data_IF_580653564476
#
_entry.id   IF_580653564476
#
_cell.length_a   1.000
_cell.length_b   1.000
_cell.length_c   1.000
_cell.angle_alpha   90.00
_cell.angle_beta   90.00
_cell.angle_gamma   90.00
#
_symmetry.space_group_name_H-M   'P 1'
#
loop_
_entity.id
_entity.type
_entity.pdbx_description
1 polymer ?
#
# COMPACT_ATOMS: atom_id res chain seq x y z
N UNK A 1 26.59 -15.10 -51.56
CA UNK A 1 25.48 -14.98 -51.04
C UNK A 1 24.93 -15.35 -49.47
N UNK A 2 26.30 -15.32 -48.60
CA UNK A 2 25.91 -16.20 -47.35
C UNK A 2 25.23 -14.71 -46.45
N UNK A 3 24.54 -15.28 -45.93
CA UNK A 3 23.48 -14.31 -44.92
C UNK A 3 23.57 -14.76 -43.70
N UNK A 4 24.24 -13.78 -42.84
CA UNK A 4 24.66 -13.85 -41.60
C UNK A 4 23.37 -13.84 -40.21
N UNK A 5 22.55 -14.96 -39.75
CA UNK A 5 22.08 -14.76 -38.96
C UNK A 5 22.62 -13.92 -37.96
N UNK A 6 21.57 -12.86 -37.55
CA UNK A 6 21.82 -11.96 -36.39
C UNK A 6 21.35 -13.07 -35.22
N UNK A 7 21.82 -13.70 -33.95
CA UNK A 7 21.38 -13.90 -32.89
C UNK A 7 20.90 -12.68 -31.71
N UNK A 8 19.59 -12.32 -31.59
CA UNK A 8 19.11 -11.17 -30.81
C UNK A 8 19.12 -11.79 -29.46
N UNK A 9 19.72 -10.74 -28.79
CA UNK A 9 20.35 -11.48 -27.26
C UNK A 9 18.70 -11.47 -26.79
N UNK A 10 18.47 -12.35 -25.82
CA UNK A 10 17.19 -13.13 -25.67
C UNK A 10 16.67 -11.55 -23.83
N UNK A 11 16.07 -10.47 -23.95
CA UNK A 11 16.64 -9.73 -22.90
C UNK A 11 14.91 -9.82 -21.69
N UNK A 12 15.30 -11.02 -20.98
CA UNK A 12 14.29 -11.36 -20.26
C UNK A 12 14.77 -11.31 -18.40
N UNK A 13 16.18 -12.19 -18.23
CA UNK A 13 16.62 -12.30 -16.83
C UNK A 13 17.63 -11.09 -15.97
N UNK A 14 18.12 -10.26 -16.68
CA UNK A 14 19.08 -9.28 -16.36
C UNK A 14 18.12 -7.95 -16.09
N UNK A 15 17.08 -7.80 -17.05
CA UNK A 15 16.11 -6.25 -16.85
C UNK A 15 15.72 -6.52 -15.50
N UNK A 16 14.74 -7.95 -15.13
CA UNK A 16 14.07 -7.71 -13.99
C UNK A 16 14.92 -7.83 -12.70
N UNK A 17 15.88 -8.22 -12.76
CA UNK A 17 16.73 -8.15 -11.07
C UNK A 17 17.13 -6.89 -11.46
N UNK A 18 17.57 -6.02 -12.23
CA UNK A 18 17.59 -4.56 -11.70
C UNK A 18 16.82 -4.03 -11.86
N UNK A 19 15.30 -4.03 -12.15
CA UNK A 19 14.25 -3.24 -12.04
C UNK A 19 14.04 -3.54 -10.20
N UNK A 20 14.04 -4.92 -10.13
CA UNK A 20 13.94 -4.86 -8.70
C UNK A 20 14.73 -4.82 -7.52
N UNK A 21 16.19 -4.21 -8.14
CA UNK A 21 17.28 -3.69 -7.49
C UNK A 21 16.28 -2.04 -6.83
N UNK A 22 16.13 -1.26 -8.30
CA UNK A 22 15.92 0.14 -8.69
C UNK A 22 14.47 0.31 -7.67
N UNK A 23 13.66 -0.71 -8.06
CA UNK A 23 12.32 -0.24 -7.02
C UNK A 23 12.24 -0.78 -5.60
N UNK A 24 13.74 -1.12 -4.48
CA UNK A 24 13.38 -2.53 -3.76
C UNK A 24 12.16 -1.22 -2.43
N UNK A 25 13.14 -0.26 -2.41
CA UNK A 25 11.48 0.44 -1.89
C UNK A 25 10.05 0.62 -1.52
N UNK A 26 9.42 0.25 -2.95
CA UNK A 26 8.09 0.09 -3.43
C UNK A 26 7.96 -1.09 -3.10
N UNK A 27 8.60 -2.48 -3.23
CA UNK A 27 8.80 -3.83 -2.91
C UNK A 27 8.51 -4.29 -1.46
N UNK A 28 9.15 -3.41 -0.80
CA UNK A 28 9.14 -3.46 0.90
C UNK A 28 8.02 -2.98 1.19
N UNK A 29 7.44 -1.94 0.68
CA UNK A 29 6.24 -1.04 0.66
C UNK A 29 5.07 -2.13 0.48
N UNK A 30 5.10 -2.70 -0.95
CA UNK A 30 3.88 -3.64 -0.96
C UNK A 30 4.37 -5.14 -0.35
N UNK A 31 5.15 -5.65 -0.19
CA UNK A 31 5.78 -6.89 0.89
C UNK A 31 4.62 -6.61 2.22
N UNK A 32 4.94 -5.45 2.90
CA UNK A 32 4.43 -4.82 4.36
C UNK A 32 2.73 -4.61 3.90
N UNK A 33 2.96 -4.04 2.69
CA UNK A 33 0.91 -3.85 2.24
C UNK A 33 0.47 -5.39 2.96
N UNK A 34 1.09 -6.40 1.90
CA UNK A 34 0.61 -7.86 2.14
C UNK A 34 0.26 -8.05 2.90
N UNK A 35 1.39 -8.48 4.39
CA UNK A 35 1.70 -8.76 5.34
C UNK A 35 0.57 -8.37 6.14
N UNK A 36 0.19 -7.17 6.22
CA UNK A 36 -0.78 -6.27 6.76
C UNK A 36 -2.59 -7.19 6.54
N UNK A 37 -2.38 -7.22 4.99
CA UNK A 37 -3.67 -7.55 4.88
C UNK A 37 -3.64 -9.22 5.24
N UNK A 38 -3.18 -9.73 5.15
CA UNK A 38 -2.68 -10.91 5.55
C UNK A 38 -3.28 -11.30 7.23
N UNK A 39 -2.68 -10.47 8.10
CA UNK A 39 -2.58 -10.36 9.12
C UNK A 39 -4.40 -10.18 9.66
N UNK A 40 -5.17 -9.46 8.48
CA UNK A 40 -6.39 -8.98 8.52
C UNK A 40 -7.18 -9.71 8.33
N UNK A 41 -6.70 -10.55 7.36
CA UNK A 41 -7.98 -11.80 6.69
C UNK A 41 -7.62 -12.81 8.01
N UNK A 42 -6.41 -13.24 8.40
CA UNK A 42 -6.21 -14.09 9.75
C UNK A 42 -6.75 -14.17 11.18
N UNK A 43 -6.89 -12.73 11.16
CA UNK A 43 -7.87 -12.23 12.56
C UNK A 43 -9.33 -12.01 12.15
N UNK A 44 -9.91 -12.02 10.67
CA UNK A 44 -11.16 -11.92 10.58
C UNK A 44 -11.81 -12.80 10.93
N UNK A 45 -13.11 -12.32 11.14
CA UNK A 45 -13.79 -13.54 11.41
C UNK A 45 -14.51 -14.23 9.57
N UNK A 46 -14.48 -13.77 8.87
CA UNK A 46 -14.30 -14.38 7.58
C UNK A 46 -13.72 -13.70 6.76
N UNK A 47 -13.38 -14.04 5.15
CA UNK A 47 -12.35 -13.86 3.81
C UNK A 47 -12.69 -12.27 3.70
N UNK A 48 -12.20 -11.72 3.78
CA UNK A 48 -11.75 -10.35 3.09
C UNK A 48 -12.54 -10.48 2.32
N UNK A 49 -13.34 -9.45 1.95
CA UNK A 49 -14.41 -8.74 0.85
C UNK A 49 -14.06 -7.61 0.39
N UNK A 50 -14.96 -7.67 -1.10
CA UNK A 50 -14.46 -6.10 -1.65
C UNK A 50 -15.18 -5.01 -0.45
N UNK A 51 -15.80 -4.66 0.14
CA UNK A 51 -16.50 -3.85 1.27
C UNK A 51 -15.09 -3.86 1.96
N UNK A 52 -14.73 -4.61 2.50
CA UNK A 52 -12.98 -4.11 3.18
C UNK A 52 -12.35 -3.66 2.80
N UNK A 53 -12.07 -4.35 1.51
CA UNK A 53 -10.82 -3.89 0.92
C UNK A 53 -11.13 -2.39 0.12
N UNK A 54 -12.34 -2.06 0.24
CA UNK A 54 -12.77 -0.62 -0.50
C UNK A 54 -12.71 0.14 0.57
N UNK A 55 -13.37 -0.29 1.88
CA UNK A 55 -13.13 0.25 3.14
C UNK A 55 -11.56 0.78 3.87
N UNK A 56 -10.99 -0.13 4.14
CA UNK A 56 -9.17 -0.13 4.18
C UNK A 56 -8.62 0.62 3.37
N UNK A 57 -8.97 0.71 1.50
CA UNK A 57 -8.31 1.63 0.62
C UNK A 57 -8.86 3.21 1.28
N UNK A 58 -9.58 3.10 1.68
CA UNK A 58 -10.75 4.92 1.62
C UNK A 58 -9.97 5.87 2.74
N UNK A 59 -9.79 5.03 3.65
CA UNK A 59 -8.78 5.46 4.71
C UNK A 59 -7.24 5.14 5.01
N UNK A 60 -7.19 4.28 4.45
CA UNK A 60 -5.75 3.94 4.74
C UNK A 60 -4.77 4.63 3.73
N UNK A 61 -5.28 4.72 2.16
CA UNK A 61 -4.65 5.85 1.64
C UNK A 61 -4.90 6.85 1.56
N UNK A 62 -5.59 7.78 2.33
CA UNK A 62 -6.18 8.90 3.02
C UNK A 62 -4.32 9.38 3.79
N UNK A 63 -4.58 7.88 4.67
CA UNK A 63 -3.67 8.32 5.98
C UNK A 63 -2.06 7.95 5.39
N UNK A 64 -1.72 7.27 4.28
CA UNK A 64 -0.72 7.12 3.44
C UNK A 64 -0.36 8.67 2.39
N UNK A 65 -1.33 9.38 2.15
CA UNK A 65 -1.09 10.73 1.59
C UNK A 65 -0.51 11.79 2.62
N UNK A 66 -1.19 11.57 3.59
CA UNK A 66 -0.95 12.26 4.78
C UNK A 66 0.65 12.12 5.21
N UNK A 67 0.94 10.87 5.51
CA UNK A 67 2.17 10.54 6.46
C UNK A 67 3.66 10.51 4.93
N UNK A 68 2.90 10.38 3.53
CA UNK A 68 4.30 11.31 2.39
C UNK A 68 4.06 12.46 2.42
N UNK A 69 3.18 13.48 3.31
CA UNK A 69 3.00 14.73 3.28
C UNK A 69 4.05 15.21 4.65
N UNK A 70 3.60 14.61 5.43
CA UNK A 70 4.59 14.44 6.82
C UNK A 70 6.02 14.77 6.37
N UNK A 71 6.71 13.59 5.46
CA UNK A 71 8.07 13.39 5.50
C UNK A 71 8.90 14.66 4.61
N UNK A 72 7.56 15.63 3.82
CA UNK A 72 8.17 16.31 3.38
C UNK A 72 8.33 17.72 4.45
N UNK A 73 7.19 17.58 5.64
CA UNK A 73 7.46 18.40 6.98
C UNK A 73 8.82 18.26 7.66
N UNK A 74 9.13 17.22 7.84
CA UNK A 74 10.11 16.46 8.63
C UNK A 74 11.45 17.10 7.98
N UNK A 75 11.10 16.99 6.68
CA UNK A 75 12.71 16.96 5.68
C UNK A 75 12.88 18.87 5.55
N UNK A 76 11.81 19.44 6.03
CA UNK A 76 12.21 20.76 6.05
C UNK A 76 12.23 21.71 7.22
N UNK A 77 12.40 20.55 8.68
CA UNK A 77 12.88 21.16 9.99
C UNK A 77 11.72 20.78 10.97
N UNK A 78 10.36 20.52 10.48
CA UNK A 78 9.42 20.75 11.25
C UNK A 78 9.51 19.38 12.52
N UNK A 79 9.11 20.00 13.76
CA UNK A 79 8.95 18.35 14.74
C UNK A 79 7.70 18.03 14.60
N UNK A 80 6.61 18.23 14.44
CA UNK A 80 5.37 18.18 14.42
C UNK A 80 4.78 17.01 13.79
N UNK A 81 4.98 15.36 14.10
CA UNK A 81 4.65 14.22 13.69
C UNK A 81 2.99 14.02 14.02
N UNK A 82 2.19 15.21 14.61
CA UNK A 82 1.37 14.94 15.65
C UNK A 82 -0.28 14.82 14.39
N UNK A 83 0.08 15.70 13.36
CA UNK A 83 -1.07 15.77 12.84
C UNK A 83 -1.41 14.28 11.74
N UNK A 84 -0.53 13.57 11.18
CA UNK A 84 -0.81 12.53 10.41
C UNK A 84 -0.88 11.35 11.88
N UNK A 85 -0.38 11.48 12.55
CA UNK A 85 -1.31 10.42 13.60
C UNK A 85 -2.39 10.58 14.21
N UNK A 86 -2.67 11.56 13.95
CA UNK A 86 -3.95 11.79 14.70
C UNK A 86 -5.14 11.64 13.70
N UNK A 87 -4.58 11.74 12.43
CA UNK A 87 -5.74 11.88 11.09
C UNK A 87 -5.62 10.00 11.39
N UNK A 88 -4.65 9.07 11.29
CA UNK A 88 -4.42 8.03 11.59
C UNK A 88 -5.13 7.04 12.84
N UNK A 89 -5.39 7.79 13.63
CA UNK A 89 -6.01 7.73 15.12
C UNK A 89 -7.94 7.68 14.02
N UNK A 90 -7.81 9.11 14.06
CA UNK A 90 -8.84 9.28 14.14
C UNK A 90 -9.94 8.33 12.43
N UNK A 91 -8.96 7.85 11.94
CA UNK A 91 -9.17 7.09 10.46
C UNK A 91 -9.60 5.94 11.19
N UNK A 92 -8.95 4.96 12.49
CA UNK A 92 -9.05 4.11 12.95
C UNK A 92 -10.01 3.69 14.09
N UNK A 93 -10.60 5.07 14.78
CA UNK A 93 -11.48 4.89 15.44
C UNK A 93 -13.00 4.94 14.52
N UNK A 94 -12.82 5.56 13.64
CA UNK A 94 -14.15 5.48 12.74
C UNK A 94 -14.14 4.06 12.26
N UNK A 95 -13.09 3.82 11.37
CA UNK A 95 -13.23 1.89 11.42
C UNK A 95 -13.62 1.28 12.48
N UNK A 96 -13.64 1.40 12.99
CA UNK A 96 -13.88 0.65 14.70
C UNK A 96 -15.37 0.99 14.66
N UNK A 97 -16.22 2.15 14.93
CA UNK A 97 -17.56 2.44 15.19
C UNK A 97 -18.13 2.35 13.88
N UNK A 98 -18.32 2.10 12.81
CA UNK A 98 -18.78 1.45 11.45
C UNK A 98 -19.35 0.47 12.16
N UNK A 99 -21.04 -0.24 12.03
CA UNK A 99 -21.25 -1.31 12.11
C UNK A 99 -21.27 -2.22 10.66
N UNK A 100 -20.61 -3.01 10.60
CA UNK A 100 -20.53 -4.02 9.24
C UNK A 100 -22.11 -4.32 9.10
N UNK A 101 -22.79 -4.57 9.86
CA UNK A 101 -24.67 -5.24 9.90
C UNK A 101 -25.63 -4.19 9.90
N UNK A 102 -25.16 -2.61 9.87
CA UNK A 102 -25.95 -1.70 9.79
C UNK A 102 -26.89 -1.82 8.29
N UNK A 103 -28.40 -2.25 8.70
CA UNK A 103 -28.99 -2.50 6.93
C UNK A 103 -29.01 -0.91 6.18
N UNK A 104 -28.98 -0.92 5.18
CA UNK A 104 -29.39 0.23 4.46
C UNK A 104 -30.57 0.58 4.38
N UNK A 105 -30.41 2.24 5.28
CA UNK A 105 -31.68 2.47 5.37
C UNK A 105 -32.43 2.77 4.13
N UNK A 106 -33.47 2.16 3.77
CA UNK A 106 -34.30 2.87 2.49
C UNK A 106 -34.85 3.86 2.69
#
# INVERSE_FOLDING_TARGET
MSSAASSSPVPGRFGLRRALVRNRGALIAAAVLAILLFVVDWISAGPLTYFDVSFLSSGGATSALAAIGQTIVILSGGFDLSAGAVISLVNAVLASSMDPMAPGAS
#
